data_IF_328752321338
#
_entry.id   IF_328752321338
#
_cell.length_a   1.000
_cell.length_b   1.000
_cell.length_c   1.000
_cell.angle_alpha   90.00
_cell.angle_beta   90.00
_cell.angle_gamma   90.00
#
_symmetry.space_group_name_H-M   'P 1'
#
loop_
_entity.id
_entity.type
_entity.pdbx_description
1 polymer ?
#
# COMPACT_ATOMS: atom_id res chain seq x y z
N UNK A 1 48.42 -40.02 -38.58
CA UNK A 1 49.22 -40.91 -37.57
C UNK A 1 48.13 -39.77 -36.17
N UNK A 2 48.03 -39.99 -35.06
CA UNK A 2 46.46 -40.63 -34.88
C UNK A 2 46.37 -39.10 -34.01
N UNK A 3 45.21 -38.11 -33.30
CA UNK A 3 44.62 -37.18 -33.09
C UNK A 3 43.99 -37.92 -31.80
N UNK A 4 44.78 -37.98 -30.14
CA UNK A 4 44.03 -38.53 -29.50
C UNK A 4 43.02 -37.46 -28.94
N UNK A 5 41.83 -38.13 -28.81
CA UNK A 5 40.34 -37.16 -27.87
C UNK A 5 40.84 -37.08 -26.94
N UNK A 6 41.07 -35.79 -26.39
CA UNK A 6 40.60 -35.39 -25.08
C UNK A 6 39.51 -35.15 -24.55
N UNK A 7 38.17 -36.03 -24.64
CA UNK A 7 37.07 -35.55 -24.00
C UNK A 7 37.43 -34.92 -22.12
N UNK A 8 37.41 -33.74 -22.09
CA UNK A 8 37.07 -33.09 -21.09
C UNK A 8 35.96 -33.11 -20.88
N UNK A 9 36.14 -33.50 -19.27
CA UNK A 9 34.86 -33.57 -17.92
C UNK A 9 33.89 -32.57 -18.08
N UNK A 10 32.38 -32.76 -18.67
CA UNK A 10 31.57 -32.00 -18.38
C UNK A 10 31.22 -31.58 -16.61
N UNK A 11 31.32 -30.59 -16.27
CA UNK A 11 31.31 -29.90 -14.61
C UNK A 11 29.92 -29.87 -14.55
N UNK A 12 29.60 -30.89 -14.42
CA UNK A 12 28.01 -31.00 -14.06
C UNK A 12 27.75 -29.74 -12.82
N UNK A 13 26.94 -28.60 -13.59
CA UNK A 13 26.03 -27.76 -12.78
C UNK A 13 25.68 -28.24 -11.93
N UNK A 14 25.87 -28.36 -10.48
CA UNK A 14 25.23 -28.07 -9.37
C UNK A 14 23.89 -27.33 -9.50
N UNK A 15 22.82 -28.07 -9.71
CA UNK A 15 21.80 -27.84 -9.48
C UNK A 15 21.52 -28.13 -8.37
N UNK A 16 21.87 -26.45 -7.39
CA UNK A 16 21.14 -26.27 -6.23
C UNK A 16 19.62 -26.84 -6.36
N UNK A 17 19.17 -27.69 -5.59
CA UNK A 17 18.01 -29.20 -5.60
C UNK A 17 17.29 -27.31 -4.68
N UNK A 18 16.38 -26.43 -5.38
CA UNK A 18 15.41 -26.03 -4.78
C UNK A 18 14.20 -26.59 -5.32
N UNK A 19 13.85 -26.86 -3.94
CA UNK A 19 12.53 -27.45 -3.94
C UNK A 19 11.58 -26.52 -4.52
N UNK A 20 11.39 -26.47 -5.93
CA UNK A 20 10.41 -25.76 -6.51
C UNK A 20 9.12 -26.43 -6.02
N UNK A 21 8.61 -27.06 -5.31
CA UNK A 21 7.29 -27.35 -5.38
C UNK A 21 6.94 -26.48 -3.85
N UNK A 22 8.45 -27.02 -2.92
CA UNK A 22 8.12 -25.94 -1.37
C UNK A 22 8.20 -24.69 -2.08
N UNK A 23 9.20 -23.80 -2.42
CA UNK A 23 9.39 -22.91 -2.65
C UNK A 23 7.86 -21.92 -3.26
N UNK A 24 7.11 -22.51 -4.52
CA UNK A 24 6.09 -22.15 -4.70
C UNK A 24 4.60 -22.40 -3.72
N UNK A 25 4.96 -23.14 -2.67
CA UNK A 25 4.12 -23.58 -1.62
C UNK A 25 4.18 -22.48 -0.35
N UNK A 26 5.30 -21.74 -0.30
CA UNK A 26 5.69 -20.49 0.57
C UNK A 26 4.91 -19.67 0.23
N UNK A 27 5.32 -19.30 -1.18
CA UNK A 27 4.13 -17.95 -2.40
C UNK A 27 2.86 -18.42 -1.75
N UNK A 28 2.41 -19.29 -1.85
CA UNK A 28 0.79 -19.25 -1.85
C UNK A 28 0.33 -18.97 -0.22
N UNK A 29 1.22 -20.01 0.88
CA UNK A 29 0.70 -19.67 2.47
C UNK A 29 0.39 -17.66 2.52
N UNK A 30 2.22 -17.50 2.09
CA UNK A 30 2.24 -16.27 2.55
C UNK A 30 1.23 -14.76 1.97
N UNK A 31 1.30 -15.14 0.78
CA UNK A 31 -0.14 -14.49 -0.23
C UNK A 31 -1.14 -15.24 0.37
N UNK A 32 -1.85 -15.98 0.71
CA UNK A 32 -3.10 -16.15 1.60
C UNK A 32 -2.87 -15.41 3.04
N UNK A 33 -1.86 -15.43 3.87
CA UNK A 33 -2.01 -14.27 4.74
C UNK A 33 -1.86 -13.27 4.84
N UNK A 34 -0.93 -12.50 3.49
CA UNK A 34 -1.05 -11.26 3.33
C UNK A 34 -2.46 -11.13 3.17
N UNK A 35 -3.17 -11.32 2.42
CA UNK A 35 -4.58 -11.56 1.89
C UNK A 35 -5.75 -11.50 3.02
N UNK A 36 -5.50 -12.14 4.28
CA UNK A 36 -6.06 -12.06 5.14
C UNK A 36 -5.59 -10.55 6.37
N UNK A 37 -4.31 -10.42 6.29
CA UNK A 37 -4.18 -8.80 6.82
C UNK A 37 -4.50 -7.87 6.02
N UNK A 38 -4.53 -7.92 4.99
CA UNK A 38 -5.15 -7.11 3.66
C UNK A 38 -6.83 -6.84 4.38
N UNK A 39 -7.61 -7.89 4.48
CA UNK A 39 -8.57 -7.84 4.49
C UNK A 39 -9.32 -7.45 5.88
N UNK A 40 -8.46 -7.63 7.07
CA UNK A 40 -8.81 -7.60 8.26
C UNK A 40 -8.12 -5.86 8.44
N UNK A 41 -7.40 -5.26 7.92
CA UNK A 41 -6.91 -3.83 7.45
C UNK A 41 -7.74 -2.96 7.20
N UNK A 42 -8.46 -3.48 5.67
CA UNK A 42 -9.10 -2.81 5.01
C UNK A 42 -10.44 -2.56 5.44
N UNK A 43 -10.80 -3.72 6.23
CA UNK A 43 -12.36 -4.29 6.43
C UNK A 43 -12.66 -3.09 7.72
N UNK A 44 -11.78 -2.58 8.67
CA UNK A 44 -12.15 -1.42 9.47
C UNK A 44 -11.88 -0.45 9.00
N UNK A 45 -11.40 0.26 8.04
CA UNK A 45 -11.33 1.51 7.70
C UNK A 45 -12.75 2.43 7.78
N UNK A 46 -13.65 2.07 6.84
CA UNK A 46 -15.22 2.86 7.05
C UNK A 46 -16.20 2.90 7.79
N UNK A 47 -15.32 2.10 8.96
CA UNK A 47 -15.83 1.82 10.84
C UNK A 47 -15.26 2.78 11.44
N UNK A 48 -14.17 3.42 11.35
CA UNK A 48 -13.35 3.68 12.17
C UNK A 48 -14.55 5.34 12.76
N UNK A 49 -14.42 6.04 12.05
CA UNK A 49 -15.53 7.03 12.50
C UNK A 49 -16.95 6.69 13.46
N UNK A 50 -16.96 5.92 12.97
CA UNK A 50 -18.62 5.35 13.77
C UNK A 50 -18.50 4.88 14.83
N UNK A 51 -16.92 4.05 14.82
CA UNK A 51 -16.60 3.43 15.95
C UNK A 51 -16.45 4.75 17.12
N UNK A 52 -16.06 6.28 16.38
CA UNK A 52 -16.13 7.02 17.54
C UNK A 52 -17.16 7.47 18.12
N UNK A 53 -17.97 7.31 17.37
CA UNK A 53 -19.55 8.03 18.06
C UNK A 53 -20.18 7.07 19.15
N UNK A 54 -20.03 5.55 18.70
CA UNK A 54 -19.82 4.70 19.72
C UNK A 54 -19.10 4.56 20.83
N UNK A 55 -17.71 4.91 20.81
CA UNK A 55 -17.39 5.25 22.35
C UNK A 55 -17.57 7.22 22.71
N UNK A 56 -18.86 7.40 22.48
CA UNK A 56 -19.02 8.79 22.83
C UNK A 56 -18.81 10.34 22.30
N UNK A 57 -17.76 10.06 21.45
CA UNK A 57 -17.14 11.54 20.80
C UNK A 57 -18.55 11.96 20.05
N UNK A 58 -17.91 13.15 20.61
CA UNK A 58 -19.50 14.50 19.60
C UNK A 58 -19.34 14.30 18.19
N UNK A 59 -20.30 14.34 17.64
CA UNK A 59 -20.88 14.57 15.83
C UNK A 59 -19.52 15.53 15.76
N UNK A 60 -19.15 16.62 16.23
CA UNK A 60 -18.40 17.74 15.23
C UNK A 60 -17.04 17.46 15.55
N UNK A 61 -16.61 16.66 16.42
CA UNK A 61 -15.34 16.30 16.59
C UNK A 61 -15.20 14.86 16.12
N UNK A 62 -15.95 13.87 15.63
CA UNK A 62 -15.45 13.21 14.72
C UNK A 62 -14.57 12.98 13.56
N UNK A 63 -15.17 13.68 13.01
CA UNK A 63 -13.58 13.59 11.84
C UNK A 63 -12.69 13.96 12.57
N UNK A 64 -12.12 15.14 13.06
CA UNK A 64 -10.93 15.32 13.59
C UNK A 64 -10.62 14.24 14.15
N UNK A 65 -10.99 13.52 15.50
CA UNK A 65 -10.73 11.81 16.39
C UNK A 65 -10.43 10.95 14.91
N UNK A 66 -11.13 10.95 13.69
CA UNK A 66 -10.78 10.06 12.54
C UNK A 66 -9.59 9.99 12.18
N UNK A 67 -9.22 11.17 11.65
CA UNK A 67 -8.21 12.15 11.15
C UNK A 67 -6.83 11.47 11.71
N UNK A 68 -6.62 11.66 12.89
CA UNK A 68 -5.83 11.68 14.43
C UNK A 68 -5.36 10.40 14.11
N UNK A 69 -6.62 9.29 14.54
CA UNK A 69 -6.65 8.08 15.16
C UNK A 69 -5.93 7.39 13.56
N UNK A 70 -6.39 7.78 12.14
CA UNK A 70 -5.67 7.46 11.14
C UNK A 70 -4.28 7.74 11.11
N UNK A 71 -4.09 9.34 10.94
CA UNK A 71 -2.91 9.35 11.05
C UNK A 71 -1.62 9.28 11.99
N UNK A 72 -1.95 8.64 13.34
CA UNK A 72 -0.97 8.21 14.05
C UNK A 72 -0.21 6.79 14.00
N UNK A 73 -1.48 5.85 12.83
CA UNK A 73 -0.57 4.76 13.09
C UNK A 73 0.43 4.97 11.58
N UNK A 74 -0.05 5.59 10.80
CA UNK A 74 1.09 6.00 9.33
C UNK A 74 2.71 6.47 10.14
N UNK A 75 1.79 7.94 11.28
CA UNK A 75 3.35 8.39 11.62
C UNK A 75 3.78 6.99 12.35
N UNK A 76 3.87 6.54 13.06
CA UNK A 76 4.48 5.34 14.27
C UNK A 76 4.95 4.44 13.37
N UNK A 77 4.52 4.11 12.05
CA UNK A 77 4.91 2.87 11.24
C UNK A 77 5.90 3.87 10.36
N UNK A 78 6.00 4.85 10.10
CA UNK A 78 6.95 5.60 9.58
C UNK A 78 8.41 5.42 10.31
N UNK A 79 7.82 5.98 11.42
CA UNK A 79 9.27 6.24 12.52
C UNK A 79 9.58 4.71 12.75
N UNK A 80 8.94 4.13 12.94
CA UNK A 80 9.33 2.32 13.15
C UNK A 80 9.86 1.57 11.71
N UNK A 81 9.97 1.77 10.81
CA UNK A 81 9.84 1.52 9.60
C UNK A 81 11.52 1.47 9.37
N UNK A 82 12.59 2.09 9.19
CA UNK A 82 13.86 1.72 9.32
C UNK A 82 14.12 1.13 10.18
N UNK A 83 13.62 1.10 11.69
CA UNK A 83 14.13 -0.02 12.52
C UNK A 83 14.47 -1.45 12.74
N UNK A 84 12.63 -1.55 12.49
CA UNK A 84 12.28 -2.96 11.74
C UNK A 84 13.02 -3.45 10.65
N UNK A 85 13.29 -2.40 9.31
CA UNK A 85 13.76 -3.26 8.42
C UNK A 85 15.44 -3.81 8.43
N UNK A 86 16.13 -2.66 9.52
CA UNK A 86 17.26 -3.02 10.24
C UNK A 86 17.51 -4.30 11.04
N UNK A 87 16.43 -4.29 11.97
CA UNK A 87 16.64 -5.95 12.57
C UNK A 87 16.31 -7.03 11.54
N UNK A 88 14.74 -7.15 10.68
CA UNK A 88 14.99 -8.15 9.85
C UNK A 88 15.78 -8.44 8.88
N UNK A 89 16.48 -7.81 8.53
CA UNK A 89 18.00 -7.80 7.57
C UNK A 89 19.04 -8.87 9.22
N UNK A 90 18.95 -8.28 10.25
CA UNK A 90 20.06 -9.25 11.24
C UNK A 90 19.12 -10.18 11.65
N UNK A 91 17.60 -10.40 12.11
CA UNK A 91 17.03 -11.56 12.64
C UNK A 91 16.07 -12.42 12.18
N UNK A 92 16.21 -12.06 10.41
CA UNK A 92 15.36 -12.86 9.64
C UNK A 92 14.17 -12.47 9.67
N UNK A 93 13.80 -12.64 8.19
CA UNK A 93 12.13 -12.14 7.76
C UNK A 93 11.45 -12.73 8.21
N UNK A 94 11.39 -13.97 8.53
CA UNK A 94 10.28 -14.81 8.79
C UNK A 94 9.80 -14.48 10.17
N UNK A 95 11.23 -14.15 11.09
CA UNK A 95 10.58 -14.12 12.75
C UNK A 95 10.39 -12.28 12.66
N UNK A 96 10.02 -11.48 11.69
CA UNK A 96 10.08 -10.25 11.58
C UNK A 96 8.64 -10.15 11.23
N UNK A 97 7.96 -11.10 10.25
CA UNK A 97 6.36 -11.30 9.71
C UNK A 97 5.77 -11.39 11.06
N UNK A 98 6.45 -13.05 11.77
CA UNK A 98 5.66 -13.76 12.80
C UNK A 98 5.39 -11.85 13.81
N UNK A 99 6.53 -11.43 14.31
CA UNK A 99 6.13 -10.63 15.39
C UNK A 99 5.57 -9.39 14.78
N UNK A 100 5.65 -9.29 13.11
CA UNK A 100 4.44 -8.05 13.32
C UNK A 100 3.17 -8.72 13.30
N UNK A 101 2.72 -9.88 12.83
CA UNK A 101 1.73 -10.30 12.98
C UNK A 101 0.98 -10.77 13.82
N UNK A 102 1.67 -11.19 14.69
CA UNK A 102 1.02 -11.47 16.33
C UNK A 102 1.13 -10.03 17.15
N UNK A 103 1.77 -9.15 16.78
CA UNK A 103 1.73 -7.73 17.84
C UNK A 103 0.08 -7.42 17.09
N UNK A 104 0.14 -6.93 15.38
CA UNK A 104 -0.99 -7.01 14.70
C UNK A 104 -2.05 -7.42 15.70
N UNK A 105 -2.28 -8.80 15.48
CA UNK A 105 -3.40 -9.17 16.12
C UNK A 105 -3.75 -9.28 17.53
N UNK A 106 -2.44 -9.02 18.89
CA UNK A 106 -2.86 -8.26 19.64
C UNK A 106 -3.67 -6.92 19.83
N UNK A 107 -2.71 -5.99 19.07
CA UNK A 107 -3.15 -4.79 18.91
C UNK A 107 -4.73 -4.70 18.37
N UNK A 108 -5.54 -4.95 17.51
CA UNK A 108 -7.02 -5.64 16.80
C UNK A 108 -7.49 -6.17 18.12
N UNK A 109 -7.17 -7.04 19.25
CA UNK A 109 -8.12 -7.47 20.18
C UNK A 109 -7.83 -6.26 21.89
N UNK A 110 -6.80 -5.43 21.33
CA UNK A 110 -7.21 -4.49 22.75
C UNK A 110 -7.72 -3.48 22.37
N UNK A 111 -8.31 -3.16 20.68
CA UNK A 111 -8.73 -1.96 19.96
C UNK A 111 -10.13 -2.62 20.10
N UNK A 112 -10.46 -3.11 20.49
CA UNK A 112 -11.70 -4.33 20.48
C UNK A 112 -12.30 -3.83 22.27
N UNK A 113 -11.66 -3.56 22.84
CA UNK A 113 -11.43 -3.79 24.91
C UNK A 113 -12.02 -1.98 24.62
N UNK A 114 -11.22 -1.30 23.93
CA UNK A 114 -10.84 0.01 24.04
C UNK A 114 -12.72 0.96 24.30
N UNK A 115 -12.58 1.66 25.99
CA UNK A 115 -13.92 2.75 25.90
C UNK A 115 -13.71 3.99 25.62
N UNK A 116 -13.04 4.42 25.47
CA UNK A 116 -12.93 5.97 24.94
C UNK A 116 -12.27 6.22 23.85
N UNK A 117 -11.93 7.72 23.31
CA UNK A 117 -11.16 7.66 21.91
C UNK A 117 -9.55 7.53 22.35
N UNK A 118 -9.28 8.08 23.52
CA UNK A 118 -7.88 8.05 23.83
C UNK A 118 -7.20 6.74 24.05
N UNK A 119 -8.10 5.62 24.11
CA UNK A 119 -7.29 4.29 24.03
C UNK A 119 -7.09 3.56 23.20
N UNK A 120 -8.23 3.99 22.22
CA UNK A 120 -8.51 3.94 20.45
C UNK A 120 -6.86 4.23 19.89
N UNK A 121 -6.64 5.20 20.04
CA UNK A 121 -5.39 6.45 19.45
C UNK A 121 -4.23 5.41 19.75
N UNK A 122 -4.15 5.39 21.25
CA UNK A 122 -3.35 4.45 21.76
C UNK A 122 -2.92 2.97 21.40
N UNK A 123 -3.96 2.54 21.10
CA UNK A 123 -4.40 1.11 20.46
C UNK A 123 -3.58 1.32 18.80
N UNK A 124 -4.23 2.40 17.97
CA UNK A 124 -3.80 2.59 16.59
C UNK A 124 -2.79 3.18 16.43
N UNK A 125 -1.81 3.69 17.59
CA UNK A 125 -0.06 3.57 18.04
C UNK A 125 0.45 2.53 17.85
N UNK A 126 -0.09 1.13 18.86
CA UNK A 126 0.41 0.17 18.92
C UNK A 126 0.42 -0.62 17.33
N UNK A 127 -0.69 -0.62 16.55
CA UNK A 127 -0.92 -1.36 15.48
C UNK A 127 0.41 -0.54 14.20
N UNK A 128 0.68 0.64 14.35
CA UNK A 128 1.44 1.36 13.42
C UNK A 128 3.06 1.23 14.32
N UNK A 129 3.04 1.07 15.49
CA UNK A 129 4.26 -0.21 16.18
C UNK A 129 4.54 -0.97 15.48
N UNK A 130 3.59 -2.13 15.18
CA UNK A 130 3.58 -3.62 15.13
C UNK A 130 3.70 -3.82 13.36
N UNK A 131 3.61 -2.38 12.51
CA UNK A 131 4.02 -2.56 10.87
C UNK A 131 4.99 -3.12 10.56
N UNK A 132 5.12 -3.78 9.79
CA UNK A 132 6.29 -4.57 9.06
C UNK A 132 6.45 -6.05 8.54
N UNK A 133 4.70 -5.86 8.33
CA UNK A 133 4.54 -7.40 7.87
C UNK A 133 4.75 -7.39 6.64
N UNK A 134 4.03 -6.86 5.52
CA UNK A 134 4.38 -6.50 4.35
C UNK A 134 5.77 -6.70 3.35
N UNK A 135 6.37 -5.80 4.17
CA UNK A 135 7.89 -5.73 3.49
C UNK A 135 8.53 -7.28 3.78
N UNK A 136 8.50 -7.85 4.87
CA UNK A 136 9.17 -8.88 5.36
C UNK A 136 8.30 -10.22 4.30
N UNK A 137 6.88 -9.90 4.02
CA UNK A 137 6.04 -10.90 3.08
C UNK A 137 7.24 -11.01 1.92
N UNK A 138 7.28 -9.74 1.30
CA UNK A 138 7.37 -9.35 -0.37
C UNK A 138 8.75 -9.69 0.11
N UNK A 139 8.95 -9.67 0.91
CA UNK A 139 10.92 -10.61 0.46
C UNK A 139 11.18 -11.67 1.12
N UNK A 140 10.51 -12.47 1.51
CA UNK A 140 10.41 -13.87 1.51
C UNK A 140 9.78 -14.51 0.53
N UNK A 141 8.70 -13.88 -0.05
CA UNK A 141 7.89 -14.50 -1.51
C UNK A 141 9.38 -14.01 -2.60
N UNK A 142 10.11 -13.23 -2.62
CA UNK A 142 10.83 -13.20 -3.76
C UNK A 142 12.17 -14.03 -3.14
N UNK A 143 12.81 -14.40 -2.33
CA UNK A 143 13.82 -15.26 -1.81
C UNK A 143 13.31 -17.10 -1.83
N UNK A 144 11.76 -17.34 -1.80
CA UNK A 144 11.56 -18.53 -1.50
C UNK A 144 11.34 -18.95 -3.18
N UNK A 145 11.12 -18.55 -4.06
CA UNK A 145 11.65 -19.39 -5.69
C UNK A 145 12.74 -18.44 -6.56
N UNK A 146 13.15 -19.32 -7.67
CA UNK A 146 14.16 -18.82 -8.50
C UNK A 146 14.14 -17.72 -9.13
N UNK A 147 15.19 -16.71 -9.34
CA UNK A 147 15.22 -15.63 -9.85
C UNK A 147 14.13 -15.80 -11.11
N UNK A 148 14.39 -16.68 -12.25
CA UNK A 148 13.15 -16.78 -13.42
C UNK A 148 12.03 -16.74 -12.91
N UNK A 149 11.40 -16.85 -11.78
CA UNK A 149 10.11 -16.98 -10.98
C UNK A 149 9.83 -15.99 -10.22
N UNK A 150 10.72 -15.00 -10.03
CA UNK A 150 10.58 -13.59 -8.69
C UNK A 150 8.80 -13.12 -9.31
N UNK A 151 9.46 -12.48 -10.73
CA UNK A 151 8.22 -11.99 -11.19
C UNK A 151 6.64 -12.41 -10.59
N UNK A 152 6.80 -13.78 -11.43
CA UNK A 152 5.46 -14.41 -11.06
C UNK A 152 5.25 -14.45 -9.82
N UNK A 153 5.78 -14.95 -8.91
CA UNK A 153 5.71 -14.93 -7.21
C UNK A 153 5.05 -13.91 -6.67
N UNK A 154 6.06 -12.52 -7.12
CA UNK A 154 5.69 -10.81 -6.97
C UNK A 154 4.02 -10.63 -7.10
N UNK A 155 3.87 -11.36 -8.74
CA UNK A 155 2.33 -10.80 -9.09
C UNK A 155 1.38 -12.12 -8.97
N UNK A 156 1.66 -12.71 -8.01
CA UNK A 156 0.15 -13.20 -7.18
C UNK A 156 0.29 -12.80 -5.72
N UNK A 157 1.76 -12.40 -5.29
CA UNK A 157 1.25 -11.74 -3.92
C UNK A 157 0.96 -10.33 -4.40
N UNK A 158 0.76 -9.85 -5.33
CA UNK A 158 0.43 -8.28 -5.54
C UNK A 158 -1.11 -8.42 -5.83
N UNK A 159 -1.40 -9.63 -6.47
CA UNK A 159 -2.99 -10.00 -6.49
C UNK A 159 -3.54 -10.32 -5.13
N UNK A 160 -3.45 -11.01 -4.65
CA UNK A 160 -3.45 -11.40 -2.72
C UNK A 160 -3.98 -10.16 -2.23
N UNK A 161 -3.16 -8.94 -2.09
CA UNK A 161 -2.78 -7.64 -1.55
C UNK A 161 -4.02 -6.94 -2.45
N UNK A 162 -4.44 -7.18 -3.80
CA UNK A 162 -5.29 -6.25 -4.46
C UNK A 162 -6.85 -6.82 -4.05
N UNK A 163 -6.58 -8.33 -3.70
CA UNK A 163 -7.96 -8.70 -3.50
C UNK A 163 -8.62 -8.46 -2.25
N UNK A 164 -7.55 -8.31 -0.97
CA UNK A 164 -7.77 -8.23 0.41
C UNK A 164 -8.30 -6.78 -0.01
N UNK A 165 -7.63 -5.81 -0.29
CA UNK A 165 -7.95 -4.56 -0.14
C UNK A 165 -9.47 -4.66 -0.91
N UNK A 166 -9.78 -4.70 -1.37
CA UNK A 166 -10.82 -4.84 -2.75
C UNK A 166 -12.15 -5.37 -1.73
N UNK A 167 -11.86 -6.62 -1.18
CA UNK A 167 -12.94 -7.37 -0.63
C UNK A 167 -13.37 -6.91 0.98
N UNK A 168 -12.29 -6.71 1.54
CA UNK A 168 -12.07 -6.40 3.00
C UNK A 168 -13.74 -5.38 3.60
N UNK A 169 -13.77 -3.82 3.09
CA UNK A 169 -14.29 -2.87 3.12
C UNK A 169 -15.70 -3.33 3.21
N UNK A 170 -16.49 -4.08 2.03
CA UNK A 170 -17.62 -4.74 1.66
C UNK A 170 -18.12 -5.66 3.22
N UNK A 171 -16.55 -6.73 3.56
CA UNK A 171 -17.08 -7.71 4.10
C UNK A 171 -17.04 -6.99 5.98
N UNK A 172 -16.19 -6.33 5.76
CA UNK A 172 -16.14 -5.36 6.97
C UNK A 172 -17.34 -4.96 7.26
N UNK A 173 -18.90 -4.00 6.31
CA UNK A 173 -19.69 -4.05 6.27
C UNK A 173 -21.04 -4.56 7.15
N UNK A 174 -20.61 -5.99 5.81
CA UNK A 174 -21.47 -6.98 6.49
C UNK A 174 -21.33 -7.39 7.33
N UNK A 175 -20.38 -7.70 8.33
CA UNK A 175 -19.65 -8.37 9.34
C UNK A 175 -20.28 -7.35 10.29
N UNK A 176 -19.92 -6.06 10.26
CA UNK A 176 -20.55 -5.12 11.02
C UNK A 176 -22.01 -4.72 11.64
N UNK A 177 -23.04 -4.68 10.33
CA UNK A 177 -24.41 -5.16 10.37
C UNK A 177 -24.68 -6.36 10.83
N UNK A 178 -23.93 -6.84 11.56
CA UNK A 178 -24.88 -8.21 11.92
C UNK A 178 -24.10 -8.47 13.71
N UNK A 179 -22.92 -8.10 13.49
CA UNK A 179 -22.50 -8.31 14.91
C UNK A 179 -22.00 -7.04 16.00
N UNK A 180 -22.10 -6.17 14.63
CA UNK A 180 -21.69 -5.05 15.65
C UNK A 180 -19.94 -4.64 15.14
N UNK A 181 -19.76 -3.37 16.01
CA UNK A 181 -18.02 -3.07 16.14
C UNK A 181 -17.19 -3.64 16.49
N UNK A 182 -17.40 -3.90 18.10
CA UNK A 182 -16.47 -4.33 18.79
C UNK A 182 -16.41 -6.19 17.95
N UNK A 183 -17.37 -6.68 17.51
CA UNK A 183 -16.62 -8.14 17.25
C UNK A 183 -16.18 -7.88 16.03
N UNK A 184 -16.03 -6.76 15.19
CA UNK A 184 -15.65 -6.66 13.92
C UNK A 184 -13.94 -6.55 14.32
N UNK A 185 -13.19 -6.05 15.36
CA UNK A 185 -11.88 -6.08 16.19
C UNK A 185 -11.32 -7.75 16.15
N UNK A 186 -12.04 -8.09 17.25
CA UNK A 186 -12.12 -9.68 17.33
C UNK A 186 -11.97 -10.66 16.56
N UNK A 187 -12.49 -10.00 15.58
CA UNK A 187 -12.49 -11.53 14.63
C UNK A 187 -11.25 -10.74 13.50
N UNK A 188 -11.29 -9.99 13.36
CA UNK A 188 -10.14 -9.10 12.28
C UNK A 188 -8.39 -9.63 13.48
N UNK A 189 -8.37 -9.61 14.44
CA UNK A 189 -7.19 -10.26 15.87
C UNK A 189 -7.22 -11.59 15.49
N UNK A 190 -8.21 -12.23 16.06
CA UNK A 190 -7.85 -13.85 15.46
C UNK A 190 -8.10 -14.48 14.25
N UNK A 191 -8.40 -14.22 12.96
CA UNK A 191 -7.80 -14.11 11.96
C UNK A 191 -6.37 -13.83 11.53
N UNK A 192 -5.88 -12.49 11.88
CA UNK A 192 -4.50 -12.28 11.57
C UNK A 192 -3.59 -13.09 12.76
N UNK A 193 -4.04 -13.60 13.46
CA UNK A 193 -3.58 -14.85 14.71
C UNK A 193 -3.63 -16.39 13.99
N UNK A 194 -4.55 -16.66 13.11
CA UNK A 194 -4.26 -17.80 12.63
C UNK A 194 -3.61 -17.54 11.72
N UNK A 195 -3.93 -16.72 10.32
CA UNK A 195 -2.89 -16.46 8.91
C UNK A 195 -1.29 -16.49 9.87
N UNK A 196 -1.14 -15.45 11.08
CA UNK A 196 0.63 -15.75 11.36
C UNK A 196 0.68 -17.35 11.84
N UNK A 197 -0.11 -18.13 12.27
CA UNK A 197 -0.02 -18.94 12.58
C UNK A 197 0.69 -20.49 11.68
N UNK A 198 -0.06 -20.16 10.38
CA UNK A 198 -0.12 -20.56 9.46
C UNK A 198 1.51 -20.21 8.80
N UNK A 199 1.91 -18.79 8.56
CA UNK A 199 2.96 -18.83 8.58
C UNK A 199 4.46 -18.95 9.32
N UNK A 200 3.95 -19.20 10.19
CA UNK A 200 4.97 -19.97 11.81
C UNK A 200 5.30 -21.33 11.45
N UNK A 201 4.19 -22.38 11.11
CA UNK A 201 4.18 -23.38 11.02
C UNK A 201 4.35 -24.36 9.47
N UNK A 202 3.58 -24.00 9.01
CA UNK A 202 3.93 -23.61 7.38
C UNK A 202 4.63 -23.43 6.12
N UNK A 203 4.93 -22.34 6.62
CA UNK A 203 6.09 -21.32 5.71
C UNK A 203 8.12 -22.27 6.13
N UNK A 204 8.30 -22.50 5.57
CA UNK A 204 10.08 -22.66 5.99
C UNK A 204 10.41 -21.19 5.64
N UNK A 205 11.56 -20.86 6.29
CA UNK A 205 12.53 -19.69 6.13
C UNK A 205 13.61 -20.26 4.72
N UNK A 206 13.34 -19.50 4.07
CA UNK A 206 14.34 -19.32 3.11
C UNK A 206 15.73 -19.32 3.52
N UNK A 207 16.95 -20.38 3.34
CA UNK A 207 17.88 -20.37 3.80
C UNK A 207 18.82 -19.47 2.83
N UNK A 208 19.60 -18.29 3.22
CA UNK A 208 20.14 -18.08 2.54
C UNK A 208 21.20 -18.63 2.68
N UNK A 209 21.73 -19.59 1.75
CA UNK A 209 23.07 -20.33 1.78
C UNK A 209 24.11 -18.76 1.51
N UNK A 210 24.90 -18.56 2.80
CA UNK A 210 26.07 -17.87 2.15
C UNK A 210 27.31 -19.33 1.88
N UNK A 211 26.88 -18.91 0.45
CA UNK A 211 27.95 -19.81 -0.38
C UNK A 211 29.20 -18.99 -0.56
N UNK A 212 30.22 -19.52 0.81
CA UNK A 212 31.55 -19.38 1.04
C UNK A 212 32.35 -20.23 -0.24
N UNK A 213 31.83 -19.71 -1.70
CA UNK A 213 32.29 -19.78 -2.68
C UNK A 213 33.34 -18.69 -3.00
N UNK A 214 35.01 -18.73 -2.89
CA UNK A 214 36.54 -18.35 -3.15
C UNK A 214 36.04 -17.93 -4.73
N UNK A 215 34.85 -17.00 -5.14
CA UNK A 215 35.01 -16.22 -6.31
C UNK A 215 34.77 -14.73 -5.71
N UNK A 216 35.59 -14.45 -5.50
CA UNK A 216 35.81 -12.54 -5.13
C UNK A 216 36.27 -11.98 -6.72
N UNK A 217 35.68 -12.22 -7.52
CA UNK A 217 35.76 -11.23 -8.89
C UNK A 217 34.97 -10.76 -9.93
N UNK A 218 33.67 -10.43 -9.68
CA UNK A 218 33.10 -10.03 -10.39
C UNK A 218 31.83 -9.65 -10.33
N UNK A 219 31.42 -8.72 -8.97
CA UNK A 219 30.41 -7.90 -9.36
C UNK A 219 29.89 -7.26 -8.28
N UNK A 220 31.16 -6.99 -7.09
CA UNK A 220 31.43 -6.65 -5.79
C UNK A 220 31.93 -4.85 -6.48
N UNK A 221 30.98 -4.33 -7.26
CA UNK A 221 31.20 -2.74 -6.46
C UNK A 221 30.35 -2.78 -5.41
N UNK A 222 31.70 -2.45 -4.24
CA UNK A 222 30.94 -2.18 -2.93
C UNK A 222 29.68 -1.25 -3.19
N UNK A 223 29.02 -1.08 -3.02
CA UNK A 223 27.56 -0.03 -3.27
C UNK A 223 28.54 0.93 -1.80
N UNK A 224 28.61 1.63 -1.97
CA UNK A 224 29.33 2.29 -1.04
C UNK A 224 28.16 3.40 -0.35
N UNK A 225 28.13 2.40 1.18
CA UNK A 225 27.00 3.14 2.35
C UNK A 225 26.92 4.49 2.13
N UNK A 226 26.28 5.03 0.60
CA UNK A 226 26.47 6.41 1.06
C UNK A 226 25.19 6.68 1.94
N UNK A 227 25.42 7.80 2.68
CA UNK A 227 24.52 8.45 3.86
C UNK A 227 23.11 9.03 2.87
N UNK A 228 22.12 8.57 4.04
CA UNK A 228 20.67 9.00 3.80
C UNK A 228 21.08 10.68 3.21
N UNK A 229 21.86 11.09 3.61
CA UNK A 229 22.01 12.65 3.21
C UNK A 229 22.84 12.94 1.57
N UNK A 230 23.45 11.75 1.12
CA UNK A 230 24.18 11.97 0.13
C UNK A 230 23.10 11.57 -0.89
N UNK A 231 22.45 10.56 -0.35
CA UNK A 231 21.15 10.28 -1.39
C UNK A 231 19.97 11.40 -1.74
N UNK A 232 19.86 11.68 -0.95
CA UNK A 232 18.98 13.40 -0.64
C UNK A 232 19.91 13.77 -1.60
N UNK A 233 20.72 14.47 -1.76
CA UNK A 233 21.41 15.35 -2.34
C UNK A 233 21.59 15.16 -3.91
N UNK A 234 21.96 13.79 -4.44
CA UNK A 234 21.64 13.20 -5.52
C UNK A 234 19.97 13.14 -6.45
N UNK A 235 19.40 12.95 -5.33
CA UNK A 235 17.83 13.04 -5.75
C UNK A 235 17.58 15.05 -6.02
N UNK A 236 18.09 15.59 -5.57
CA UNK A 236 17.77 17.06 -5.40
C UNK A 236 18.23 17.80 -6.84
N UNK A 237 19.79 16.92 -6.94
CA UNK A 237 20.63 17.64 -8.35
C UNK A 237 19.34 16.99 -9.73
N UNK A 238 18.37 16.33 -9.07
CA UNK A 238 17.64 15.91 -10.42
C UNK A 238 16.25 15.97 -10.28
N UNK A 239 15.29 17.31 -11.04
CA UNK A 239 14.38 17.85 -10.83
C UNK A 239 13.19 17.12 -10.78
N UNK A 240 13.13 15.90 -12.23
CA UNK A 240 12.28 14.98 -12.25
C UNK A 240 12.24 13.78 -11.00
N UNK A 241 13.21 13.70 -10.14
CA UNK A 241 12.99 12.59 -9.36
C UNK A 241 12.49 13.44 -8.27
N UNK A 242 12.73 14.70 -7.72
CA UNK A 242 11.72 15.56 -6.99
C UNK A 242 10.70 15.05 -6.78
N UNK A 243 10.39 16.08 -8.39
CA UNK A 243 8.99 15.63 -8.65
C UNK A 243 8.04 14.51 -8.54
N UNK A 244 8.70 13.47 -9.02
CA UNK A 244 8.43 12.03 -8.73
C UNK A 244 8.06 11.75 -7.54
N UNK A 245 8.65 12.56 -6.51
CA UNK A 245 8.69 12.07 -4.68
C UNK A 245 7.77 12.92 -4.44
N UNK A 246 7.63 14.37 -5.18
CA UNK A 246 6.36 14.85 -4.77
C UNK A 246 4.70 14.50 -4.93
N UNK A 247 4.78 13.72 -6.21
CA UNK A 247 3.54 12.98 -6.51
C UNK A 247 3.26 11.81 -6.12
N UNK A 248 4.28 11.07 -5.29
CA UNK A 248 3.94 9.88 -4.51
C UNK A 248 3.41 10.27 -3.70
N UNK A 249 3.87 11.71 -2.63
CA UNK A 249 3.38 12.24 -1.47
C UNK A 249 2.30 12.40 -1.67
N UNK A 250 2.03 13.45 -2.49
CA UNK A 250 0.30 14.05 -2.70
C UNK A 250 -0.91 12.66 -3.15
N UNK A 251 0.08 12.10 -3.87
CA UNK A 251 -1.23 10.84 -4.29
C UNK A 251 -1.42 10.07 -3.10
N UNK A 252 -0.75 9.36 -2.51
CA UNK A 252 -1.11 8.98 -1.19
C UNK A 252 -1.93 9.85 -0.62
N UNK A 253 -1.39 11.02 -0.37
CA UNK A 253 -2.11 11.65 1.22
C UNK A 253 -3.44 12.32 0.12
N UNK A 254 -3.91 12.55 -1.22
CA UNK A 254 -5.29 12.13 -1.57
C UNK A 254 -5.85 11.07 -1.41
N UNK A 255 -5.34 9.61 -1.52
CA UNK A 255 -6.34 8.49 -1.35
C UNK A 255 -6.38 8.30 0.26
N UNK A 256 -5.68 8.24 1.43
CA UNK A 256 -5.96 8.83 2.35
C UNK A 256 -6.83 9.60 3.38
N UNK A 257 -6.47 11.43 2.40
CA UNK A 257 -7.71 11.65 2.36
C UNK A 257 -9.22 11.32 2.81
N UNK A 258 -9.73 10.92 1.88
CA UNK A 258 -11.21 10.10 1.52
C UNK A 258 -11.36 9.04 2.09
N UNK A 259 -10.55 8.81 2.89
CA UNK A 259 -10.96 6.86 3.71
C UNK A 259 -11.70 7.24 4.78
N UNK A 260 -11.15 8.76 5.91
CA UNK A 260 -11.94 8.05 7.32
C UNK A 260 -12.94 9.17 6.90
N UNK A 261 -13.23 9.61 6.30
CA UNK A 261 -14.67 10.61 5.96
C UNK A 261 -15.80 10.50 4.98
N UNK A 262 -15.47 8.91 4.20
CA UNK A 262 -16.50 8.44 3.25
C UNK A 262 -17.46 7.95 4.31
N UNK A 263 -17.53 7.42 5.60
CA UNK A 263 -18.76 6.71 5.68
C UNK A 263 -19.85 7.74 6.77
N UNK A 264 -18.80 9.11 6.85
CA UNK A 264 -19.91 10.13 7.97
C UNK A 264 -20.50 10.60 6.62
N UNK A 265 -19.58 10.98 4.98
CA UNK A 265 -20.33 11.62 4.65
C UNK A 265 -21.31 10.64 3.89
N UNK A 266 -21.44 9.43 3.61
CA UNK A 266 -22.70 8.89 3.80
C UNK A 266 -23.89 8.89 4.01
N UNK A 267 -23.30 8.60 5.80
CA UNK A 267 -24.45 8.72 6.34
C UNK A 267 -24.97 9.80 6.50
N UNK A 268 -24.78 11.19 6.37
CA UNK A 268 -24.73 12.49 5.95
C UNK A 268 -25.97 12.61 5.19
N UNK A 269 -25.33 12.05 3.76
CA UNK A 269 -26.45 12.09 2.42
C UNK A 269 -27.71 11.16 2.50
N UNK A 270 -27.79 9.99 3.39
CA UNK A 270 -28.68 8.91 4.20
C UNK A 270 -29.47 9.63 5.13
N UNK A 271 -29.17 10.57 6.10
CA UNK A 271 -29.48 11.78 7.04
C UNK A 271 -30.07 10.52 8.43
N UNK A 272 -29.06 9.23 7.87
CA UNK A 272 -28.72 8.21 9.60
C UNK A 272 -27.44 7.45 9.02
N UNK A 273 -26.97 7.82 10.41
CA UNK A 273 -25.61 6.60 10.45
C UNK A 273 -25.61 5.18 10.36
N UNK A 274 -26.82 4.76 10.56
CA UNK A 274 -27.73 3.42 10.23
C UNK A 274 -27.29 2.75 8.78
N UNK A 275 -26.58 2.09 8.68
CA UNK A 275 -26.36 1.13 7.49
C UNK A 275 -25.27 1.62 6.48
N UNK A 276 -24.99 2.89 7.08
CA UNK A 276 -23.95 3.71 6.27
C UNK A 276 -22.47 3.00 6.09
N UNK A 277 -22.02 1.96 7.03
CA UNK A 277 -20.84 1.19 6.99
C UNK A 277 -21.41 -0.02 5.90
N UNK A 278 -21.89 -0.54 5.93
CA UNK A 278 -21.97 -1.21 4.66
C UNK A 278 -22.43 -0.83 3.19
N UNK A 279 -22.65 0.59 2.94
CA UNK A 279 -23.02 1.27 1.88
C UNK A 279 -21.69 1.60 1.60
N UNK A 280 -20.39 2.21 2.54
CA UNK A 280 -19.38 2.74 2.21
C UNK A 280 -18.51 1.96 1.97
N UNK A 281 -18.60 0.48 2.49
CA UNK A 281 -17.74 -0.05 1.92
C UNK A 281 -17.87 -1.07 0.56
N UNK A 282 -19.17 -0.88 0.43
CA UNK A 282 -19.74 -1.76 -1.42
C UNK A 282 -19.46 -0.14 -1.99
N UNK A 283 -19.49 0.42 -1.89
CA UNK A 283 -18.81 1.49 -2.80
C UNK A 283 -17.59 1.28 -2.83
N UNK A 284 -16.85 1.26 -1.71
CA UNK A 284 -15.13 1.16 -2.03
C UNK A 284 -14.81 -0.14 -2.88
N UNK A 285 -15.50 -1.31 -2.23
CA UNK A 285 -15.30 -2.29 -2.55
C UNK A 285 -15.75 -2.21 -4.38
N UNK A 286 -16.68 -1.64 -4.96
CA UNK A 286 -17.41 -1.48 -6.44
C UNK A 286 -15.87 -1.06 -7.28
N UNK A 287 -15.17 0.20 -6.69
CA UNK A 287 -14.59 1.17 -6.97
C UNK A 287 -13.11 0.48 -7.39
N UNK A 288 -12.66 -0.52 -6.21
CA UNK A 288 -11.73 -1.35 -5.94
C UNK A 288 -11.45 -2.05 -6.65
N UNK A 289 -12.61 -3.32 -7.44
CA UNK A 289 -12.92 -3.73 -8.55
C UNK A 289 -12.82 -3.16 -9.71
N UNK A 290 -13.52 -2.34 -10.28
CA UNK A 290 -13.54 -1.22 -11.36
C UNK A 290 -11.72 -0.66 -11.68
N UNK A 291 -11.30 0.02 -10.68
CA UNK A 291 -9.94 0.06 -11.15
C UNK A 291 -9.10 -1.27 -11.28
N UNK A 292 -9.11 -2.61 -10.43
CA UNK A 292 -8.58 -3.74 -10.97
C UNK A 292 -8.71 -3.85 -12.15
N UNK A 293 -10.09 -4.00 -13.13
CA UNK A 293 -10.50 -4.58 -14.47
C UNK A 293 -9.47 -3.54 -15.03
N UNK A 294 -9.17 -1.96 -15.06
CA UNK A 294 -8.79 -1.23 -15.90
C UNK A 294 -7.47 -0.58 -15.22
N UNK A 295 -6.71 -1.23 -14.96
CA UNK A 295 -5.40 -1.35 -14.47
C UNK A 295 -4.68 -1.35 -15.68
N UNK A 296 -4.90 -2.67 -16.48
CA UNK A 296 -4.08 -3.04 -17.72
C UNK A 296 -4.36 -2.05 -19.18
N UNK A 297 -5.47 -1.31 -18.93
CA UNK A 297 -5.48 -0.14 -20.16
C UNK A 297 -4.76 0.75 -19.63
N UNK A 298 -4.60 1.26 -18.74
CA UNK A 298 -3.72 2.22 -18.12
C UNK A 298 -1.90 1.80 -18.25
N UNK A 299 -1.69 0.66 -18.13
CA UNK A 299 -0.18 -0.15 -17.93
C UNK A 299 -0.18 0.04 -19.68
N UNK A 300 -0.87 -0.26 -20.48
CA UNK A 300 -0.84 -0.31 -22.00
C UNK A 300 -0.89 1.28 -22.25
N UNK A 301 -1.35 1.93 -21.86
CA UNK A 301 -1.29 3.37 -22.56
C UNK A 301 -0.08 3.96 -22.18
N UNK A 302 0.48 3.60 -20.89
CA UNK A 302 2.05 4.37 -20.39
C UNK A 302 3.02 3.97 -21.42
N UNK A 303 2.75 2.45 -21.84
CA UNK A 303 3.66 1.88 -22.71
C UNK A 303 3.38 2.84 -23.96
N UNK A 304 2.75 2.96 -24.60
CA UNK A 304 2.47 3.38 -25.76
C UNK A 304 2.30 4.63 -25.76
N UNK A 305 2.04 5.88 -25.25
CA UNK A 305 1.67 7.67 -25.17
C UNK A 305 3.05 7.76 -24.02
N UNK A 306 3.68 7.39 -23.54
CA UNK A 306 4.71 7.66 -22.04
C UNK A 306 3.93 8.09 -20.85
N UNK A 307 4.68 7.54 -19.87
CA UNK A 307 4.57 7.34 -18.50
C UNK A 307 3.42 8.31 -18.24
N UNK A 308 4.24 9.56 -17.93
CA UNK A 308 3.87 10.97 -17.45
C UNK A 308 2.56 11.69 -18.28
N UNK A 309 2.23 11.59 -19.71
CA UNK A 309 1.25 11.70 -20.28
C UNK A 309 -0.39 10.91 -18.99
N UNK A 310 0.04 9.60 -19.30
CA UNK A 310 -0.41 8.63 -18.45
C UNK A 310 -1.12 8.78 -16.93
N UNK A 311 -0.07 8.83 -16.43
CA UNK A 311 0.19 9.96 -14.58
C UNK A 311 -0.86 11.23 -15.13
N UNK A 312 -0.83 11.94 -15.64
CA UNK A 312 -1.45 13.54 -15.88
C UNK A 312 -2.90 13.17 -16.19
N UNK A 313 -3.16 12.38 -17.34
CA UNK A 313 -4.70 11.38 -17.64
C UNK A 313 -5.08 10.87 -16.73
N UNK A 314 -4.81 10.07 -16.26
CA UNK A 314 -5.37 9.62 -14.57
C UNK A 314 -5.67 10.49 -13.62
N UNK A 315 -4.84 11.62 -13.39
CA UNK A 315 -5.13 12.54 -12.13
C UNK A 315 -5.96 13.51 -12.68
N UNK A 316 -6.16 13.96 -14.02
CA UNK A 316 -6.89 14.98 -14.28
C UNK A 316 -8.58 14.37 -14.27
N UNK A 317 -8.66 12.93 -14.74
CA UNK A 317 -9.67 12.21 -14.87
C UNK A 317 -10.39 11.92 -13.40
N UNK A 318 -9.31 12.11 -12.68
CA UNK A 318 -9.85 11.52 -11.40
C UNK A 318 -10.20 13.10 -10.97
N UNK A 319 -9.60 13.91 -10.92
CA UNK A 319 -9.36 15.25 -9.72
C UNK A 319 -11.15 15.71 -10.57
N UNK A 320 -11.25 15.66 -11.82
CA UNK A 320 -12.89 16.19 -12.48
C UNK A 320 -13.92 15.24 -11.95
N UNK A 321 -13.86 14.12 -11.55
CA UNK A 321 -14.86 13.34 -11.18
C UNK A 321 -14.60 13.75 -9.58
N UNK A 322 -14.20 13.73 -9.00
CA UNK A 322 -13.80 14.35 -6.89
C UNK A 322 -14.59 15.60 -7.21
N UNK A 323 -14.39 16.25 -7.90
CA UNK A 323 -15.19 17.72 -7.73
C UNK A 323 -16.89 17.66 -8.53
N UNK A 324 -16.84 16.78 -9.24
CA UNK A 324 -18.35 16.36 -9.46
C UNK A 324 -18.82 15.52 -7.71
N UNK A 325 -18.33 14.65 -7.28
CA UNK A 325 -18.93 14.24 -5.95
C UNK A 325 -18.78 14.93 -4.79
N UNK A 326 -18.28 16.19 -5.03
CA UNK A 326 -18.32 17.61 -4.04
C UNK A 326 -19.71 17.82 -3.91
N UNK A 327 -20.88 17.42 -5.13
CA UNK A 327 -22.35 17.97 -5.36
C UNK A 327 -22.95 16.46 -4.38
N UNK A 328 -24.13 17.39 -3.53
CA UNK A 328 -25.00 16.38 -3.13
C UNK A 328 -26.05 15.88 -3.80
N UNK A 329 -25.24 15.00 -5.06
CA UNK A 329 -26.12 14.55 -6.13
C UNK A 329 -27.61 12.96 -5.24
N UNK A 330 -26.97 12.73 -4.64
CA UNK A 330 -27.67 11.27 -4.38
C UNK A 330 -26.30 10.17 -4.23
N UNK A 331 -27.10 8.88 -3.57
CA UNK A 331 -25.77 8.13 -3.09
C UNK A 331 -25.72 7.24 -4.46
N UNK A 332 -26.56 7.12 -5.42
CA UNK A 332 -26.51 6.42 -6.60
C UNK A 332 -25.84 7.14 -7.16
N UNK A 333 -25.30 8.51 -7.83
CA UNK A 333 -24.55 8.95 -8.35
C UNK A 333 -23.49 8.95 -7.45
N UNK A 334 -22.95 8.91 -6.65
CA UNK A 334 -21.75 8.72 -5.59
C UNK A 334 -21.24 7.70 -5.97
N UNK A 335 -22.22 6.56 -5.28
CA UNK A 335 -21.30 5.12 -6.64
C UNK A 335 -20.78 4.96 -8.08
N UNK A 336 -21.66 5.44 -8.83
CA UNK A 336 -21.23 5.35 -9.71
C UNK A 336 -19.95 6.20 -10.30
N UNK A 337 -20.23 7.69 -9.62
CA UNK A 337 -18.20 8.38 -9.78
C UNK A 337 -17.49 7.80 -8.73
N UNK A 338 -17.71 6.70 -8.10
CA UNK A 338 -16.75 6.31 -7.23
C UNK A 338 -16.13 5.04 -8.20
N UNK A 339 -17.07 4.34 -8.70
CA UNK A 339 -16.38 3.36 -10.01
C UNK A 339 -15.85 4.33 -10.94
N UNK A 340 -15.96 4.98 -11.62
CA UNK A 340 -15.07 6.11 -12.58
C UNK A 340 -13.74 6.92 -11.36
N UNK A 341 -13.96 6.81 -10.20
CA UNK A 341 -12.40 7.29 -9.83
C UNK A 341 -11.43 6.06 -9.72
N UNK A 342 -11.98 4.96 -9.07
CA UNK A 342 -11.56 3.91 -9.36
C UNK A 342 -10.68 3.47 -10.23
N UNK A 343 -11.34 3.20 -11.71
CA UNK A 343 -11.30 3.08 -12.49
C UNK A 343 -9.75 4.18 -13.02
N UNK A 344 -9.84 5.07 -13.23
CA UNK A 344 -8.95 6.49 -13.10
C UNK A 344 -7.42 6.16 -11.86
N UNK A 345 -7.65 6.46 -11.39
CA UNK A 345 -7.08 6.43 -10.27
C UNK A 345 -5.65 5.72 -10.11
N UNK A 346 -6.29 4.17 -10.44
CA UNK A 346 -5.43 3.00 -10.38
C UNK A 346 -4.56 3.20 -11.09
N UNK A 347 -4.11 3.71 -12.34
CA UNK A 347 -3.54 4.23 -13.14
C UNK A 347 -1.89 4.86 -13.13
N UNK A 348 -2.10 5.67 -11.23
CA UNK A 348 -1.10 5.96 -10.94
C UNK A 348 -0.15 5.25 -11.00
N UNK A 349 -0.35 4.61 -9.67
CA UNK A 349 1.08 3.95 -9.03
C UNK A 349 1.72 3.21 -9.82
N UNK A 350 1.05 2.27 -10.97
CA UNK A 350 2.00 1.73 -11.62
C UNK A 350 2.87 2.26 -13.02
N UNK A 351 2.25 3.56 -13.28
CA UNK A 351 3.21 3.96 -14.04
C UNK A 351 3.99 5.34 -13.79
N UNK A 352 3.92 5.69 -12.32
CA UNK A 352 4.72 6.63 -11.05
C UNK A 352 5.93 5.23 -11.05
N UNK A 353 5.86 4.41 -11.15
CA UNK A 353 6.64 2.86 -10.81
C UNK A 353 7.92 2.89 -11.84
N UNK A 354 6.94 2.69 -12.93
CA UNK A 354 7.34 2.94 -14.67
C UNK A 354 8.88 4.27 -14.82
N UNK A 355 7.99 5.05 -14.44
CA UNK A 355 8.57 6.50 -14.36
C UNK A 355 9.90 6.49 -13.49
N UNK A 356 9.81 6.38 -12.28
CA UNK A 356 10.65 6.22 -11.61
C UNK A 356 12.09 5.44 -11.92
N UNK A 357 11.49 3.72 -12.59
CA UNK A 357 12.51 2.94 -12.89
C UNK A 357 12.87 3.20 -14.18
N UNK A 358 12.68 4.26 -15.20
CA UNK A 358 13.20 5.00 -16.36
C UNK A 358 14.59 6.11 -16.33
N UNK A 359 13.92 6.68 -15.02
CA UNK A 359 14.86 7.82 -14.69
C UNK A 359 15.41 7.87 -13.85
N UNK A 360 15.82 6.59 -13.09
CA UNK A 360 16.76 5.99 -12.08
C UNK A 360 17.92 5.66 -12.67
N UNK A 361 19.01 5.73 -12.36
CA UNK A 361 20.26 4.24 -12.86
C UNK A 361 19.84 3.37 -12.19
N UNK A 362 20.28 1.86 -12.47
CA UNK A 362 20.13 0.65 -11.58
C UNK A 362 20.69 0.70 -10.92
N UNK A 363 21.82 1.32 -10.63
CA UNK A 363 22.66 1.08 -9.13
C UNK A 363 21.81 2.13 -8.23
N UNK A 364 20.84 3.13 -8.26
CA UNK A 364 20.20 3.30 -7.28
C UNK A 364 18.59 3.49 -7.43
N UNK A 365 18.31 2.64 -8.21
CA UNK A 365 16.82 2.22 -7.97
C UNK A 365 16.41 1.73 -6.51
N UNK A 366 17.43 1.06 -6.35
CA UNK A 366 16.33 0.15 -5.04
C UNK A 366 16.59 1.71 -3.66
N UNK A 367 17.26 2.45 -3.54
CA UNK A 367 17.50 3.37 -2.75
C UNK A 367 16.56 4.57 -3.13
N UNK A 368 16.20 4.53 -4.47
CA UNK A 368 14.96 5.81 -5.12
C UNK A 368 13.33 5.03 -4.61
N UNK A 369 13.18 3.82 -4.60
CA UNK A 369 12.26 3.06 -4.22
C UNK A 369 11.79 3.05 -2.59
N UNK A 370 13.14 3.15 -1.79
CA UNK A 370 12.85 3.84 -0.80
C UNK A 370 12.09 4.94 -0.34
N UNK A 371 13.13 5.94 -0.99
CA UNK A 371 12.62 7.12 -0.51
C UNK A 371 11.12 7.66 -1.05
N UNK A 372 10.62 6.68 -2.40
CA UNK A 372 9.65 6.86 -2.57
C UNK A 372 8.56 6.17 -1.64
N UNK A 373 9.02 4.89 -1.23
CA UNK A 373 7.72 4.48 0.14
C UNK A 373 7.79 5.50 1.44
N UNK A 374 9.05 6.11 1.43
CA UNK A 374 8.72 6.78 2.72
C UNK A 374 8.17 8.00 2.50
N UNK A 375 8.00 9.13 1.04
CA UNK A 375 6.97 9.71 0.97
C UNK A 375 5.51 9.34 0.87
N UNK A 376 5.44 8.50 0.39
CA UNK A 376 4.12 7.52 0.13
C UNK A 376 3.50 7.40 2.63
N UNK A 377 4.34 7.00 2.64
CA UNK A 377 4.05 6.87 4.39
C UNK A 377 3.97 8.33 4.90
N UNK A 378 4.59 9.58 4.85
CA UNK A 378 4.21 11.13 5.20
C UNK A 378 3.15 10.91 4.58
N UNK A 379 2.61 10.93 2.74
CA UNK A 379 1.36 11.33 2.66
C UNK A 379 0.23 10.85 3.16
N UNK A 380 0.64 9.29 3.80
CA UNK A 380 -0.89 8.47 4.54
C UNK A 380 -0.85 8.87 5.95
N UNK A 381 0.42 9.65 6.60
CA UNK A 381 0.07 10.68 7.94
C UNK A 381 -0.87 11.75 7.81
N UNK A 382 -0.60 12.80 6.48
CA UNK A 382 -0.93 13.73 6.14
C UNK A 382 -1.93 13.92 6.00
N UNK A 383 -2.46 13.38 5.12
CA UNK A 383 -3.88 13.12 4.42
C UNK A 383 -5.21 12.91 5.07
N UNK A 384 -5.13 11.68 6.14
CA UNK A 384 -6.54 12.05 7.13
C UNK A 384 -6.38 13.28 7.87
N UNK A 385 -5.27 13.75 8.31
CA UNK A 385 -5.39 14.77 9.60
C UNK A 385 -5.74 16.29 8.62
N UNK A 386 -5.46 16.24 7.53
CA UNK A 386 -5.58 17.40 6.72
C UNK A 386 -7.06 17.09 6.23
N UNK A 387 -7.65 15.80 6.13
CA UNK A 387 -8.94 15.79 5.82
C UNK A 387 -10.12 16.22 7.00
N UNK A 388 -9.44 15.58 7.88
CA UNK A 388 -10.15 16.16 9.51
C UNK A 388 -10.40 17.50 9.38
N UNK A 389 -9.16 18.23 9.22
CA UNK A 389 -9.73 19.50 9.56
C UNK A 389 -10.54 20.41 8.68
N UNK A 390 -10.13 20.00 7.69
CA UNK A 390 -11.09 20.57 6.48
C UNK A 390 -12.75 20.36 6.96
N UNK A 391 -12.78 18.87 7.08
CA UNK A 391 -14.62 18.43 7.43
C UNK A 391 -14.53 19.17 8.80
N UNK A 392 -14.14 19.03 9.35
CA UNK A 392 -14.72 19.65 10.85
C UNK A 392 -14.93 21.48 10.36
N UNK A 393 -14.13 22.04 9.88
CA UNK A 393 -14.19 23.44 10.06
C UNK A 393 -14.36 24.13 8.79
N UNK A 394 -14.68 23.43 7.76
CA UNK A 394 -15.05 24.00 6.77
C UNK A 394 -16.25 22.96 5.85
N UNK A 395 -16.17 21.59 6.08
CA UNK A 395 -17.12 20.97 5.95
C UNK A 395 -16.63 19.59 5.07
N UNK A 396 -17.72 18.78 5.02
CA UNK A 396 -17.27 17.32 4.37
C UNK A 396 -17.11 17.35 3.00
N UNK A 397 -18.28 18.27 2.61
CA UNK A 397 -18.09 18.14 1.00
C UNK A 397 -17.02 18.91 0.04
N UNK A 398 -16.44 19.47 1.18
CA UNK A 398 -15.14 20.55 0.54
C UNK A 398 -14.04 19.69 0.66
N UNK A 399 -13.68 18.55 1.48
CA UNK A 399 -12.43 17.74 1.23
C UNK A 399 -12.52 17.16 0.00
N UNK A 400 -13.54 16.30 -0.95
CA UNK A 400 -13.56 16.10 -2.19
C UNK A 400 -13.31 17.14 -3.05
N UNK A 401 -13.32 18.72 -2.75
CA UNK A 401 -13.29 19.70 -4.13
C UNK A 401 -11.81 20.22 -3.88
N UNK A 402 -11.09 20.27 -2.76
CA UNK A 402 -9.97 20.70 -2.59
C UNK A 402 -9.05 19.06 -3.42
N UNK A 403 -9.72 17.97 -2.66
CA UNK A 403 -8.91 16.73 -3.08
C UNK A 403 -8.77 16.94 -4.61
N UNK A 404 -9.66 17.57 -5.63
CA UNK A 404 -10.20 17.18 -6.55
C UNK A 404 -9.10 18.09 -7.22
N UNK A 405 -9.45 19.51 -6.74
CA UNK A 405 -8.26 20.81 -7.04
C UNK A 405 -7.25 20.14 -7.35
N UNK A 406 -6.65 19.38 -5.99
CA UNK A 406 -5.36 19.16 -6.18
C UNK A 406 -4.58 17.73 -7.03
N UNK A 407 -5.46 17.24 -7.50
CA UNK A 407 -5.39 16.17 -8.49
C UNK A 407 -5.52 17.19 -9.92
N UNK A 408 -6.42 17.69 -10.58
CA UNK A 408 -6.03 18.59 -11.42
C UNK A 408 -4.80 19.33 -11.32
N UNK A 409 -4.19 20.27 -10.38
CA UNK A 409 -3.06 20.92 -10.08
C UNK A 409 -1.95 19.95 -10.19
N UNK A 410 -1.86 18.79 -9.98
CA UNK A 410 -0.79 17.54 -10.32
C UNK A 410 -1.19 16.99 -11.44
N UNK A 411 -2.06 17.01 -12.13
CA UNK A 411 -2.14 16.16 -13.48
C UNK A 411 -1.50 17.41 -14.65
N UNK A 412 -1.86 18.73 -14.39
CA UNK A 412 -1.60 19.88 -15.07
C UNK A 412 0.21 19.59 -15.05
N UNK A 413 0.96 19.52 -13.77
CA UNK A 413 2.30 19.73 -13.48
C UNK A 413 3.03 18.18 -14.13
N UNK A 414 1.85 17.17 -14.01
CA UNK A 414 2.57 16.08 -14.88
C UNK A 414 3.08 16.08 -16.09
N UNK A 415 2.07 17.00 -17.15
CA UNK A 415 1.48 17.26 -18.05
C UNK A 415 2.84 17.96 -18.97
N UNK A 416 3.11 19.16 -17.61
CA UNK A 416 4.15 19.64 -18.78
C UNK A 416 5.71 19.15 -18.28
N UNK A 417 5.78 18.33 -17.22
CA UNK A 417 7.11 17.04 -17.32
C UNK A 417 6.82 16.29 -18.75
N UNK A 418 5.90 15.81 -19.25
CA UNK A 418 5.73 14.76 -20.57
C UNK A 418 6.51 15.41 -21.65
N UNK A 419 6.09 16.75 -21.74
CA UNK A 419 6.44 17.67 -23.07
C UNK A 419 7.93 18.14 -22.91
N UNK A 420 8.35 18.38 -21.92
CA UNK A 420 9.57 18.39 -21.34
C UNK A 420 10.63 17.19 -21.95
N UNK A 421 10.65 16.04 -21.26
CA UNK A 421 11.02 14.44 -21.98
C UNK A 421 10.79 14.53 -23.06
N UNK A 422 9.96 14.84 -23.94
CA UNK A 422 9.76 14.47 -25.55
C UNK A 422 10.62 15.30 -26.07
N UNK A 423 10.93 16.30 -25.42
CA UNK A 423 12.07 17.53 -26.38
C UNK A 423 13.39 17.13 -26.29
N UNK A 424 13.68 15.89 -25.05
CA UNK A 424 15.20 15.29 -24.65
C UNK A 424 15.38 14.13 -25.37
N UNK A 425 14.24 13.12 -25.97
CA UNK A 425 14.22 12.02 -26.71
C UNK A 425 14.01 12.07 -28.11
N UNK A 426 14.37 12.90 -28.61
CA UNK A 426 14.39 13.45 -30.31
C UNK A 426 15.82 14.07 -30.38
#
# INVERSE_FOLDING_TARGET
LPISILCGREGTMSTSVYDARGGMRNVWIITASMTVLAICYTMIIPFLPIYLLELGVPKDDVALWSGLVFGITFLIAGIMAPIWGKIADNKGKKRMALRAGFAIAVSYVLIGMVTDQYQLLMGRALVGFANGFYPAAMTMVSLSVDEKQVGRALGIFQTGLILGNVIGPFLGGAVESVVGMRPVFYISGIAVFIATLAVLFLVKEPKLEVENTTSKEQSKQPVKATSLREDFKLVQEQPVLVRLLWIYFFMQCVIMMLQPILALYVGDMQGTMEGAAIISGTILSIGGLAGSLTTNIWVRLGERRGYFRTISYCMLGSGVVLLLQSLPVGIWWFGVLQVLIGSCIVGINPSLSAAVTLNTEPGFRGRMFGMTTTAQQFGSMVGPVFASIVSTYIGISYVFSITGLLLLYMGFQSRKLSVQHDKYSV
#
